data_IF_399349560682
#
_entry.id   IF_399349560682
#
_cell.length_a   1.000
_cell.length_b   1.000
_cell.length_c   1.000
_cell.angle_alpha   90.00
_cell.angle_beta   90.00
_cell.angle_gamma   90.00
#
_symmetry.space_group_name_H-M   'P 1'
#
loop_
_entity.id
_entity.type
_entity.pdbx_description
1 polymer ?
#
# COMPACT_ATOMS: atom_id res chain seq x y z
N UNK A 1 5.94 -0.83 -8.52
CA UNK A 1 5.30 -0.70 -7.92
C UNK A 1 4.45 -2.52 -7.76
N UNK A 2 4.27 -2.66 -6.44
CA UNK A 2 3.72 -4.22 -6.10
C UNK A 2 1.91 -4.55 -6.83
N UNK A 3 1.84 -3.51 -7.50
CA UNK A 3 0.09 -3.76 -7.46
C UNK A 3 -0.27 -3.44 -9.19
N UNK A 4 -1.07 -3.95 -10.02
CA UNK A 4 -1.94 -3.48 -10.68
C UNK A 4 -2.66 -2.26 -10.81
N UNK A 5 -3.39 -2.22 -9.53
CA UNK A 5 -4.54 -0.90 -9.44
C UNK A 5 -3.61 0.30 -9.21
N UNK A 6 -2.12 0.38 -9.07
CA UNK A 6 -1.44 1.60 -9.29
C UNK A 6 -1.32 2.40 -10.65
N UNK A 7 -1.37 1.06 -11.99
CA UNK A 7 -1.66 2.11 -13.40
C UNK A 7 -2.91 2.44 -13.46
N UNK A 8 -4.37 2.00 -12.40
CA UNK A 8 -5.63 1.96 -12.51
C UNK A 8 -5.34 4.09 -12.14
N UNK A 9 -4.94 4.14 -10.77
CA UNK A 9 -4.71 5.33 -9.73
C UNK A 9 -3.88 6.18 -11.31
N UNK A 10 -2.93 5.86 -11.63
CA UNK A 10 -1.68 6.71 -12.58
C UNK A 10 -2.59 6.90 -13.80
N UNK A 11 -3.71 6.12 -14.28
CA UNK A 11 -4.64 6.85 -15.35
C UNK A 11 -5.83 7.56 -15.36
N UNK A 12 -5.96 8.05 -13.99
CA UNK A 12 -6.93 8.71 -13.62
C UNK A 12 -6.80 10.04 -14.30
N UNK A 13 -8.02 10.60 -14.74
CA UNK A 13 -8.02 11.95 -15.97
C UNK A 13 -7.25 13.08 -14.86
N UNK A 14 -7.96 12.90 -13.53
CA UNK A 14 -7.68 14.14 -12.69
C UNK A 14 -5.95 14.36 -11.92
N UNK A 15 -5.62 13.28 -12.07
CA UNK A 15 -3.76 13.52 -11.50
C UNK A 15 -3.10 13.73 -12.13
N UNK A 16 -3.43 15.28 -12.35
CA UNK A 16 -2.23 15.93 -13.21
C UNK A 16 -2.07 17.28 -12.08
N UNK A 17 -1.13 18.21 -13.23
CA UNK A 17 -0.71 19.58 -12.47
C UNK A 17 -2.43 20.56 -12.51
N UNK A 18 -3.09 20.35 -13.74
CA UNK A 18 -4.20 21.07 -13.55
C UNK A 18 -5.05 20.98 -12.41
N UNK A 19 -4.80 19.77 -11.36
CA UNK A 19 -5.77 19.88 -10.10
C UNK A 19 -5.08 20.99 -8.78
N UNK A 20 -3.60 21.50 -9.25
CA UNK A 20 -3.15 22.87 -8.33
C UNK A 20 -2.73 23.80 -9.51
N UNK A 21 -2.69 23.95 -10.47
CA UNK A 21 -2.14 24.33 -11.48
C UNK A 21 -3.44 24.83 -12.44
N UNK A 22 -4.15 25.75 -12.40
CA UNK A 22 -5.29 26.63 -13.20
C UNK A 22 -4.87 27.00 -14.52
N UNK A 23 -3.49 27.59 -14.78
CA UNK A 23 -2.96 28.68 -15.67
C UNK A 23 -2.68 27.47 -16.87
N UNK A 24 -2.06 25.95 -16.97
CA UNK A 24 -2.19 25.34 -18.17
C UNK A 24 -3.30 24.75 -18.84
N UNK A 25 -3.17 24.93 -20.39
CA UNK A 25 -3.63 24.83 -21.09
C UNK A 25 -3.50 23.12 -22.00
N UNK A 26 -2.47 22.20 -20.87
CA UNK A 26 -1.99 21.24 -21.54
C UNK A 26 -1.43 20.89 -19.98
N UNK A 27 -2.79 20.05 -19.48
CA UNK A 27 -2.40 19.47 -18.12
C UNK A 27 -1.50 18.19 -17.82
N UNK A 28 -0.43 18.15 -17.41
CA UNK A 28 0.89 17.24 -17.15
C UNK A 28 0.44 16.47 -16.01
N UNK A 29 0.52 15.26 -16.62
CA UNK A 29 0.28 13.91 -15.63
C UNK A 29 1.25 13.39 -14.35
N UNK A 30 0.75 13.22 -13.27
CA UNK A 30 1.81 13.33 -12.17
C UNK A 30 2.25 12.23 -12.16
N UNK A 31 2.14 10.45 -13.15
CA UNK A 31 2.61 9.53 -13.46
C UNK A 31 2.37 9.43 -14.50
N UNK A 32 3.50 9.19 -15.39
CA UNK A 32 3.52 8.80 -16.96
C UNK A 32 3.73 7.34 -16.83
N UNK A 33 4.30 6.29 -16.31
CA UNK A 33 4.46 5.11 -16.73
C UNK A 33 4.16 4.70 -14.78
N UNK A 34 3.77 3.23 -14.73
CA UNK A 34 3.80 2.25 -13.49
C UNK A 34 4.58 0.85 -13.82
N UNK A 35 5.08 0.88 -13.67
CA UNK A 35 5.77 -0.78 -13.80
C UNK A 35 5.67 -1.58 -12.61
N UNK A 36 5.13 -2.72 -12.60
CA UNK A 36 5.21 -3.75 -11.50
C UNK A 36 6.36 -4.32 -11.44
N UNK A 37 6.55 -5.38 -10.20
CA UNK A 37 7.65 -6.29 -9.69
C UNK A 37 7.74 -6.96 -10.88
N UNK A 38 6.50 -7.76 -11.27
CA UNK A 38 6.69 -8.95 -12.44
C UNK A 38 7.19 -7.93 -13.69
N UNK A 39 6.87 -6.85 -13.95
CA UNK A 39 6.92 -6.70 -15.20
C UNK A 39 8.79 -5.87 -15.26
N UNK A 40 8.71 -5.37 -14.21
CA UNK A 40 10.66 -5.57 -14.18
C UNK A 40 11.11 -6.91 -14.20
N UNK A 41 10.52 -8.02 -13.44
CA UNK A 41 11.79 -9.02 -14.00
C UNK A 41 11.52 -9.11 -15.49
N UNK A 42 10.26 -9.71 -16.06
CA UNK A 42 10.13 -9.90 -17.61
C UNK A 42 10.75 -8.83 -18.46
N UNK A 43 10.69 -7.78 -18.06
CA UNK A 43 11.60 -6.78 -18.57
C UNK A 43 13.53 -7.37 -19.00
N UNK A 44 13.33 -7.32 -17.63
CA UNK A 44 15.38 -8.05 -17.24
C UNK A 44 15.33 -9.47 -18.32
N UNK A 45 14.69 -10.40 -18.00
CA UNK A 45 14.76 -11.21 -18.61
C UNK A 45 14.54 -11.34 -20.63
N UNK A 46 13.38 -10.24 -21.00
CA UNK A 46 13.81 -10.01 -22.60
C UNK A 46 14.71 -9.69 -22.80
N UNK A 47 15.37 -8.86 -22.03
CA UNK A 47 16.92 -8.16 -22.34
C UNK A 47 17.95 -9.25 -21.88
N UNK A 48 17.78 -10.28 -22.06
CA UNK A 48 18.89 -11.80 -21.08
C UNK A 48 19.37 -11.27 -20.06
N UNK A 49 18.99 -9.79 -19.13
CA UNK A 49 19.48 -9.34 -17.92
C UNK A 49 19.25 -10.50 -16.71
N UNK A 50 20.16 -11.09 -16.39
CA UNK A 50 20.05 -11.77 -14.91
C UNK A 50 19.78 -11.08 -13.55
N UNK A 51 18.78 -10.52 -13.30
CA UNK A 51 19.03 -9.94 -11.43
C UNK A 51 20.36 -10.25 -10.64
N UNK A 52 20.02 -11.51 -10.25
CA UNK A 52 21.05 -12.42 -9.48
C UNK A 52 22.45 -11.99 -9.73
N UNK A 53 22.73 -11.89 -11.22
CA UNK A 53 24.12 -11.73 -11.09
C UNK A 53 24.61 -10.23 -11.18
N UNK A 54 23.80 -9.53 -11.05
CA UNK A 54 23.94 -7.84 -11.19
C UNK A 54 24.85 -7.76 -9.92
N UNK A 55 26.08 -6.83 -10.39
CA UNK A 55 26.57 -6.00 -9.10
C UNK A 55 26.12 -5.60 -7.99
N UNK A 56 26.18 -5.43 -6.73
CA UNK A 56 25.28 -4.86 -5.45
C UNK A 56 25.90 -3.54 -5.26
N UNK A 57 26.26 -3.10 -6.18
CA UNK A 57 27.17 -1.23 -6.39
C UNK A 57 26.30 -0.76 -6.49
N UNK A 58 25.50 0.55 -5.75
CA UNK A 58 25.02 1.79 -6.25
C UNK A 58 25.71 2.08 -7.70
N UNK A 59 24.44 2.59 -8.18
CA UNK A 59 25.11 3.12 -9.75
C UNK A 59 25.48 4.99 -9.49
N UNK A 60 26.25 5.12 -10.83
CA UNK A 60 26.94 6.30 -10.59
C UNK A 60 25.65 7.67 -10.67
N UNK A 61 25.92 8.83 -9.84
CA UNK A 61 25.65 9.60 -9.69
C UNK A 61 24.73 10.04 -11.41
N UNK A 62 25.25 9.98 -12.53
CA UNK A 62 24.94 9.88 -14.11
C UNK A 62 23.75 9.06 -14.08
N UNK A 63 23.39 8.29 -13.65
CA UNK A 63 22.17 7.59 -14.07
C UNK A 63 20.78 7.92 -13.17
N UNK A 64 20.91 8.69 -12.07
CA UNK A 64 20.31 9.26 -11.08
C UNK A 64 20.22 10.73 -11.00
N UNK A 65 19.16 11.55 -12.15
CA UNK A 65 19.51 12.56 -12.27
C UNK A 65 18.69 13.62 -10.99
N UNK A 66 19.49 14.06 -10.50
CA UNK A 66 18.85 15.09 -8.94
C UNK A 66 17.53 15.48 -9.59
N UNK A 67 17.08 16.03 -8.36
CA UNK A 67 15.77 16.85 -8.25
C UNK A 67 16.06 18.14 -8.46
N UNK A 68 15.39 19.29 -9.30
CA UNK A 68 15.72 20.66 -9.65
C UNK A 68 16.30 21.57 -8.34
N UNK A 69 15.18 21.33 -7.54
CA UNK A 69 15.58 22.21 -6.26
C UNK A 69 15.78 21.30 -5.15
N UNK A 70 17.18 21.68 -4.32
CA UNK A 70 17.69 20.65 -3.96
C UNK A 70 17.69 20.18 -2.30
N UNK A 71 17.19 21.51 -1.77
CA UNK A 71 16.06 21.34 -0.05
C UNK A 71 14.90 19.90 -1.34
N UNK A 72 13.89 20.15 -2.02
CA UNK A 72 13.27 18.58 -2.21
C UNK A 72 14.01 17.41 -2.82
N UNK A 73 15.09 17.63 -3.21
CA UNK A 73 16.20 16.70 -3.89
C UNK A 73 16.74 15.97 -2.37
N UNK A 74 16.89 16.45 -1.18
CA UNK A 74 17.70 16.06 -0.56
C UNK A 74 16.24 15.37 0.62
N UNK A 75 15.07 16.06 0.67
CA UNK A 75 14.22 15.21 1.36
C UNK A 75 13.87 13.83 0.55
N UNK A 76 13.47 14.35 -0.53
CA UNK A 76 12.98 13.02 -1.20
C UNK A 76 13.75 11.91 -1.40
N UNK A 77 15.52 11.70 -1.86
CA UNK A 77 16.21 11.42 -2.31
C UNK A 77 17.29 10.94 -0.87
N UNK A 78 17.43 11.57 0.67
CA UNK A 78 18.25 11.32 1.96
C UNK A 78 17.93 9.73 1.87
N UNK A 79 18.64 9.11 1.70
CA UNK A 79 18.53 7.21 2.35
C UNK A 79 18.97 7.08 3.85
N UNK A 80 18.30 8.69 5.07
CA UNK A 80 18.85 8.36 5.87
C UNK A 80 18.19 8.36 7.08
N UNK A 81 16.38 8.26 6.80
CA UNK A 81 15.50 9.10 7.20
C UNK A 81 14.06 8.44 7.21
N UNK A 82 14.17 6.70 6.71
CA UNK A 82 13.31 6.18 7.74
C UNK A 82 13.21 5.47 8.54
N UNK A 83 12.11 5.50 9.37
CA UNK A 83 12.17 4.65 10.70
C UNK A 83 12.25 3.62 10.47
N UNK A 84 13.08 2.61 11.05
CA UNK A 84 13.61 1.09 11.19
C UNK A 84 12.12 0.59 10.40
N UNK A 85 12.07 -0.11 9.34
CA UNK A 85 10.37 -0.74 9.27
C UNK A 85 10.36 -1.88 9.95
N UNK A 86 9.86 -1.83 11.36
CA UNK A 86 9.91 -3.26 12.16
C UNK A 86 8.21 -3.55 11.44
N UNK A 87 7.62 -4.99 11.99
CA UNK A 87 7.00 -5.81 11.54
C UNK A 87 5.79 -5.32 12.13
N UNK A 88 5.52 -4.07 13.35
CA UNK A 88 4.84 -3.67 13.68
C UNK A 88 4.18 -2.53 12.74
N UNK A 89 4.78 -1.51 11.89
CA UNK A 89 4.28 -1.27 11.15
C UNK A 89 3.73 -1.78 9.96
N UNK A 90 3.97 -3.03 9.15
CA UNK A 90 3.40 -3.75 8.76
C UNK A 90 3.73 -3.30 7.00
N UNK A 91 3.28 -3.79 6.14
CA UNK A 91 3.99 -4.01 4.50
C UNK A 91 3.23 -3.30 3.46
N UNK A 92 2.62 -1.97 4.22
CA UNK A 92 1.47 -0.75 3.64
C UNK A 92 2.05 0.63 4.07
N UNK A 93 3.04 0.83 4.39
CA UNK A 93 3.93 2.07 4.63
C UNK A 93 3.40 2.96 6.36
N UNK A 94 2.91 1.88 7.04
CA UNK A 94 2.87 1.78 8.57
C UNK A 94 2.10 3.36 8.93
N UNK A 95 1.17 4.07 8.10
CA UNK A 95 0.19 4.96 8.63
C UNK A 95 -0.55 4.76 9.61
N UNK A 96 -0.78 3.69 9.87
CA UNK A 96 -1.72 3.46 11.14
C UNK A 96 -1.11 3.53 12.23
N UNK A 97 0.26 3.10 12.24
CA UNK A 97 1.24 2.93 13.69
C UNK A 97 1.45 4.34 13.92
N UNK A 98 2.18 5.04 12.75
CA UNK A 98 2.49 6.61 12.74
C UNK A 98 1.28 6.90 14.03
N UNK A 99 0.03 6.92 13.43
CA UNK A 99 -0.99 7.99 14.06
C UNK A 99 -1.22 7.76 15.07
N UNK A 100 -1.46 6.56 15.59
CA UNK A 100 -0.59 5.59 17.11
C UNK A 100 0.01 6.18 17.61
N UNK A 101 1.13 6.12 17.50
CA UNK A 101 2.81 6.42 18.03
C UNK A 101 2.57 8.25 18.28
N UNK A 102 2.16 9.23 17.52
CA UNK A 102 2.08 10.52 17.54
C UNK A 102 0.82 10.84 18.46
N UNK A 103 0.35 9.71 18.32
CA UNK A 103 -1.16 10.15 19.43
C UNK A 103 -0.57 9.56 21.32
N UNK A 104 0.56 8.63 21.12
CA UNK A 104 0.63 8.36 22.31
C UNK A 104 1.85 9.19 22.71
N UNK A 105 2.87 9.99 21.85
CA UNK A 105 3.40 11.09 22.37
C UNK A 105 2.76 11.90 23.05
N UNK A 106 1.49 12.47 22.79
CA UNK A 106 0.94 13.74 23.34
C UNK A 106 0.24 13.29 24.22
N UNK A 107 0.36 11.95 25.23
CA UNK A 107 -0.37 11.33 26.31
C UNK A 107 0.78 10.30 26.95
N UNK A 108 1.46 10.85 27.71
CA UNK A 108 2.98 10.24 28.76
C UNK A 108 2.28 9.37 29.07
N UNK A 109 2.94 7.93 29.34
CA UNK A 109 2.15 7.08 30.53
C UNK A 109 1.54 6.27 29.47
N UNK A 110 0.73 6.33 28.43
CA UNK A 110 -0.21 5.66 27.65
C UNK A 110 0.73 4.48 26.77
N UNK A 111 -0.37 3.54 26.86
CA UNK A 111 0.24 2.17 25.87
C UNK A 111 -0.50 2.03 24.39
N UNK A 112 0.23 1.01 23.28
CA UNK A 112 -0.68 0.69 22.80
C UNK A 112 -1.10 -0.99 22.81
N UNK A 113 -2.09 -1.34 23.12
CA UNK A 113 -3.02 -2.42 23.39
C UNK A 113 -2.70 -3.01 21.64
N UNK A 114 -2.45 -4.77 21.31
CA UNK A 114 -2.70 -4.91 19.92
C UNK A 114 -3.68 -6.01 20.19
N UNK A 115 -4.96 -6.05 19.65
CA UNK A 115 -5.83 -7.26 19.65
C UNK A 115 -5.55 -8.23 18.58
N UNK A 116 -5.58 -9.41 18.60
CA UNK A 116 -5.12 -10.52 17.18
C UNK A 116 -6.14 -11.25 17.42
N UNK A 117 -6.78 -10.96 16.24
CA UNK A 117 -8.11 -12.37 15.99
C UNK A 117 -7.20 -13.62 15.17
N UNK A 118 -8.35 -14.25 15.20
CA UNK A 118 -8.12 -15.77 14.28
C UNK A 118 -7.40 -15.11 12.80
N UNK A 119 -7.83 -13.78 12.14
CA UNK A 119 -7.59 -13.56 10.91
C UNK A 119 -6.20 -12.56 11.20
N UNK A 120 -5.51 -13.21 10.66
CA UNK A 120 -4.05 -12.28 10.56
C UNK A 120 -4.01 -10.73 9.95
N UNK A 121 -5.21 -10.99 9.00
CA UNK A 121 -5.36 -9.69 8.35
C UNK A 121 -6.49 -8.58 8.96
N UNK A 122 -7.15 -8.82 9.99
CA UNK A 122 -7.39 -7.89 10.72
C UNK A 122 -6.72 -8.11 12.23
N UNK A 123 -6.48 -7.00 12.38
CA UNK A 123 -5.74 -6.37 13.80
C UNK A 123 -6.31 -5.15 14.18
N UNK A 124 -6.57 -4.69 15.55
CA UNK A 124 -7.07 -3.91 16.52
C UNK A 124 -6.70 -3.65 16.91
N UNK A 125 -6.11 -2.25 17.65
CA UNK A 125 -5.78 -1.25 18.04
C UNK A 125 -6.58 -0.84 19.55
N UNK A 126 -6.07 -0.11 20.36
CA UNK A 126 -6.50 0.64 21.50
C UNK A 126 -5.31 1.42 22.18
N UNK A 127 -5.37 2.44 21.89
CA UNK A 127 -4.59 3.68 22.61
C UNK A 127 -5.17 3.74 23.86
N UNK A 128 -4.09 3.13 24.97
CA UNK A 128 -4.92 3.00 26.60
C UNK A 128 -3.79 4.17 27.05
N UNK A 129 -5.03 4.97 28.23
CA UNK A 129 -4.04 5.67 28.96
C UNK A 129 -3.36 5.02 30.22
N UNK A 130 -2.72 5.54 31.08
CA UNK A 130 -2.06 5.05 32.61
C UNK A 130 -3.36 4.55 33.16
N UNK A 131 -4.59 4.94 33.30
CA UNK A 131 -5.27 4.95 33.90
C UNK A 131 -6.36 3.68 33.68
N UNK A 132 -5.76 3.29 32.55
CA UNK A 132 -6.60 1.71 31.50
C UNK A 132 -8.31 2.09 30.97
N UNK A 133 -7.85 3.42 30.69
CA UNK A 133 -9.13 4.04 29.72
C UNK A 133 -8.66 4.18 28.43
N UNK A 134 -9.78 4.08 27.32
CA UNK A 134 -9.33 4.22 25.72
C UNK A 134 -9.13 5.55 25.32
N UNK A 135 -8.42 5.85 25.11
CA UNK A 135 -8.29 7.42 24.14
C UNK A 135 -8.44 6.79 22.77
N UNK A 136 -7.96 6.04 22.15
CA UNK A 136 -8.57 6.13 20.42
C UNK A 136 -8.82 4.34 20.04
N UNK A 137 -8.96 4.49 19.40
CA UNK A 137 -9.14 2.94 18.94
C UNK A 137 -8.70 2.47 17.70
N UNK A 138 -8.44 2.10 16.84
CA UNK A 138 -7.50 1.72 15.19
C UNK A 138 -8.20 0.73 14.94
N UNK A 139 -8.30 -0.05 13.47
CA UNK A 139 -8.00 -1.02 12.96
C UNK A 139 -7.41 -0.98 11.75
N UNK A 140 -6.94 -2.10 11.16
CA UNK A 140 -5.97 -2.98 10.36
C UNK A 140 -7.03 -3.25 9.34
N UNK A 141 -7.23 -3.51 8.24
CA UNK A 141 -8.61 -4.27 7.83
C UNK A 141 -7.92 -4.57 6.15
N UNK A 142 -6.84 -5.53 5.97
CA UNK A 142 -6.59 -6.42 4.86
C UNK A 142 -7.27 -7.14 3.80
N UNK A 143 -7.41 -7.11 3.06
CA UNK A 143 -8.16 -7.95 1.92
C UNK A 143 -9.31 -7.62 1.83
N UNK A 144 -9.96 -7.51 0.42
CA UNK A 144 -10.99 -7.29 -0.49
C UNK A 144 -12.48 -8.26 0.61
N UNK A 145 -12.02 -9.10 1.19
CA UNK A 145 -13.43 -9.75 1.93
C UNK A 145 -13.41 -8.74 3.53
N UNK A 146 -12.25 -8.60 3.74
CA UNK A 146 -12.49 -8.04 5.54
C UNK A 146 -12.93 -6.52 4.74
N UNK A 147 -12.76 -5.74 3.93
CA UNK A 147 -13.28 -4.71 3.66
C UNK A 147 -14.53 -4.54 3.39
N UNK A 148 -15.21 -5.27 2.61
CA UNK A 148 -16.42 -5.45 2.53
C UNK A 148 -17.15 -6.12 3.92
N UNK A 149 -16.66 -6.68 4.69
CA UNK A 149 -17.59 -6.92 5.70
C UNK A 149 -16.98 -6.04 7.10
N UNK A 150 -16.43 -4.94 6.48
CA UNK A 150 -15.83 -3.55 7.93
C UNK A 150 -16.88 -2.78 6.92
N UNK A 151 -17.41 -2.45 5.66
CA UNK A 151 -18.08 -1.63 4.99
C UNK A 151 -19.82 -2.12 5.60
N UNK A 152 -20.01 -3.30 5.42
CA UNK A 152 -21.37 -4.04 5.80
C UNK A 152 -21.60 -3.71 7.65
N UNK A 153 -20.85 -3.66 8.39
CA UNK A 153 -20.92 -3.24 9.90
C UNK A 153 -20.72 -1.70 9.88
N UNK A 154 -20.37 -0.76 9.14
CA UNK A 154 -20.52 0.42 8.89
C UNK A 154 -21.95 1.07 8.52
N UNK A 155 -22.36 0.09 7.43
CA UNK A 155 -24.06 0.60 6.85
C UNK A 155 -25.08 0.55 7.93
N UNK A 156 -25.99 1.48 8.09
CA UNK A 156 -27.14 1.36 9.22
C UNK A 156 -27.81 0.45 8.54
N UNK A 157 -28.51 -0.64 9.83
CA UNK A 157 -29.38 -1.86 9.73
C UNK A 157 -30.60 -1.10 8.51
N UNK A 158 -30.30 -1.65 7.49
CA UNK A 158 -31.85 -1.60 6.21
C UNK A 158 -32.97 -1.90 7.57
N UNK A 159 -34.36 -0.71 7.49
CA UNK A 159 -35.30 -0.77 8.08
C UNK A 159 -36.21 -1.87 7.18
N UNK A 160 -36.97 -3.18 7.96
CA UNK A 160 -37.30 -3.74 6.68
C UNK A 160 -38.17 -3.34 5.69
N UNK A 161 -37.86 -3.69 4.64
CA UNK A 161 -39.53 -3.53 3.67
C UNK A 161 -40.28 -3.78 3.29
N UNK A 162 -40.91 -5.29 4.15
CA UNK A 162 -42.20 -6.05 4.08
C UNK A 162 -42.96 -5.09 4.88
N UNK A 163 -44.31 -5.29 4.12
CA UNK A 163 -45.81 -4.91 3.83
C UNK A 163 -45.92 -5.89 4.89
N UNK A 164 -46.29 -5.68 6.36
CA UNK A 164 -47.16 -6.36 7.14
C UNK A 164 -46.58 -7.54 8.09
N UNK A 165 -45.16 -7.20 8.18
CA UNK A 165 -44.27 -7.66 9.32
C UNK A 165 -44.13 -7.13 10.72
N UNK A 166 -45.90 -6.92 11.46
CA UNK A 166 -45.35 -6.78 12.65
C UNK A 166 -44.51 -7.35 13.65
N UNK A 167 -43.75 -6.84 13.85
CA UNK A 167 -42.92 -7.54 15.00
C UNK A 167 -43.39 -7.01 15.96
N UNK A 168 -44.22 -7.94 16.92
CA UNK A 168 -44.56 -8.28 18.02
C UNK A 168 -43.14 -9.09 18.65
N UNK A 169 -42.30 -8.69 19.27
CA UNK A 169 -41.25 -9.00 19.67
C UNK A 169 -40.12 -8.27 19.80
N UNK A 170 -40.23 -6.35 19.78
CA UNK A 170 -39.44 -5.54 19.83
C UNK A 170 -38.61 -5.69 21.60
N UNK A 171 -38.57 -7.19 22.08
CA UNK A 171 -37.96 -6.80 23.06
C UNK A 171 -36.40 -6.39 23.34
N UNK A 172 -36.08 -5.41 23.76
CA UNK A 172 -34.79 -4.83 24.16
C UNK A 172 -33.71 -5.60 23.75
N UNK A 173 -33.38 -5.35 22.09
CA UNK A 173 -31.96 -5.86 22.36
C UNK A 173 -31.44 -4.16 21.32
N UNK A 174 -31.27 -3.52 23.26
CA UNK A 174 -30.04 -2.48 23.16
C UNK A 174 -28.68 -2.95 23.50
N UNK A 175 -28.43 -4.66 22.14
CA UNK A 175 -27.76 -4.81 21.89
C UNK A 175 -27.51 -3.65 20.63
N UNK A 176 -26.40 -2.98 21.60
CA UNK A 176 -25.97 -0.97 20.39
C UNK A 176 -25.62 -1.70 18.86
N UNK A 177 -26.26 -1.14 17.98
CA UNK A 177 -25.65 -0.84 17.05
C UNK A 177 -24.08 -0.33 17.54
N UNK A 178 -23.48 -0.82 17.89
CA UNK A 178 -21.87 -0.55 18.24
C UNK A 178 -21.65 -0.21 17.08
N UNK A 179 -21.88 1.42 16.36
CA UNK A 179 -20.84 1.67 15.28
C UNK A 179 -19.55 1.57 15.50
N UNK A 180 -18.79 0.53 14.38
CA UNK A 180 -17.45 0.48 14.68
C UNK A 180 -17.15 1.83 15.25
N UNK A 181 -16.46 1.98 16.28
CA UNK A 181 -16.08 2.98 17.37
C UNK A 181 -14.00 3.33 16.85
N UNK A 182 -14.23 3.16 15.93
CA UNK A 182 -12.82 3.22 15.43
C UNK A 182 -12.57 4.58 14.71
N UNK A 183 -11.55 5.37 15.96
CA UNK A 183 -11.26 6.88 15.27
C UNK A 183 -10.01 6.50 13.50
N UNK A 184 -9.22 5.81 13.38
CA UNK A 184 -9.29 5.38 11.89
C UNK A 184 -8.71 3.93 11.58
N UNK A 185 -8.95 3.38 10.39
CA UNK A 185 -8.78 2.55 9.88
C UNK A 185 -8.01 2.45 8.73
N UNK A 186 -6.84 1.76 9.07
CA UNK A 186 -5.85 0.96 7.68
C UNK A 186 -6.77 -0.26 6.89
N UNK A 187 -6.99 0.50 5.58
CA UNK A 187 -7.57 -0.39 4.52
C UNK A 187 -6.49 -0.80 3.21
N UNK A 188 -6.38 -2.48 3.09
CA UNK A 188 -5.64 -3.20 1.84
C UNK A 188 -6.56 -3.65 1.38
N UNK A 189 -6.89 -3.25 -0.10
CA UNK A 189 -7.20 -4.72 -0.82
C UNK A 189 -7.35 -6.16 -0.75
N UNK A 190 -5.13 -6.55 -0.75
CA UNK A 190 -4.36 -7.43 -1.09
C UNK A 190 -4.52 -8.09 0.19
N UNK A 191 -5.05 -8.92 0.99
CA UNK A 191 -4.11 -9.82 2.43
C UNK A 191 -2.69 -9.88 2.95
N UNK A 192 -2.32 -9.55 3.42
CA UNK A 192 -1.40 -9.08 3.64
C UNK A 192 -0.73 -8.09 3.65
N UNK A 193 -1.12 -6.73 2.78
CA UNK A 193 -0.87 -5.68 2.55
C UNK A 193 -0.11 -5.61 0.93
N UNK A 194 0.82 -5.04 0.98
CA UNK A 194 1.73 -4.31 -0.62
C UNK A 194 2.66 -5.69 -1.28
N UNK A 195 3.10 -6.24 -0.18
CA UNK A 195 4.14 -7.51 -0.20
C UNK A 195 3.40 -8.94 -0.79
N UNK A 196 1.98 -9.12 -1.29
CA UNK A 196 1.46 -9.71 -1.48
C UNK A 196 0.37 -9.00 -2.60
N UNK A 197 0.79 -7.74 -3.13
CA UNK A 197 -0.12 -7.32 -4.20
C UNK A 197 -0.15 -8.54 -5.59
N UNK A 198 -0.91 -7.39 -6.63
CA UNK A 198 -1.46 -8.22 -7.76
C UNK A 198 0.08 -8.18 -8.52
N UNK A 199 0.89 -6.95 -8.50
CA UNK A 199 2.07 -6.83 -9.33
C UNK A 199 2.85 -7.66 -8.98
N UNK A 200 3.04 -8.19 -7.90
CA UNK A 200 4.29 -8.68 -7.44
C UNK A 200 4.85 -10.02 -8.00
N UNK A 201 6.15 -9.99 -7.93
CA UNK A 201 6.96 -11.73 -7.95
C UNK A 201 6.27 -12.64 -7.48
N UNK A 202 5.40 -13.93 -8.38
CA UNK A 202 5.26 -14.67 -7.59
C UNK A 202 5.99 -16.21 -7.74
N UNK A 203 6.21 -17.21 -7.05
CA UNK A 203 6.85 -18.38 -7.29
C UNK A 203 7.33 -19.06 -8.23
N UNK A 204 6.28 -18.92 -9.32
CA UNK A 204 6.71 -19.65 -10.76
C UNK A 204 7.26 -18.56 -11.17
N UNK A 205 7.07 -17.15 -11.07
CA UNK A 205 8.20 -16.28 -12.18
C UNK A 205 9.16 -16.31 -11.85
N UNK A 206 9.66 -16.49 -10.62
CA UNK A 206 11.05 -16.52 -9.89
C UNK A 206 11.42 -17.95 -10.16
N UNK A 207 11.00 -18.95 -10.32
CA UNK A 207 11.48 -20.28 -10.94
C UNK A 207 11.72 -20.14 -12.56
N UNK A 208 10.84 -19.65 -12.67
CA UNK A 208 11.16 -19.74 -14.86
C UNK A 208 12.46 -18.49 -14.82
N UNK A 209 11.88 -17.22 -13.86
CA UNK A 209 13.55 -16.49 -14.11
C UNK A 209 14.91 -17.29 -13.60
N UNK A 210 15.00 -17.85 -12.89
CA UNK A 210 16.15 -18.71 -12.49
C UNK A 210 16.13 -19.52 -13.21
N UNK A 211 15.12 -20.67 -13.78
CA UNK A 211 15.93 -21.63 -14.79
C UNK A 211 16.35 -21.33 -15.58
N UNK A 212 16.35 -20.08 -16.44
CA UNK A 212 16.92 -19.33 -17.91
C UNK A 212 17.98 -18.91 -17.80
N UNK A 213 18.75 -19.32 -16.25
CA UNK A 213 20.33 -19.54 -15.94
C UNK A 213 20.82 -20.26 -16.19
N UNK A 214 20.49 -21.55 -15.79
CA UNK A 214 20.40 -23.24 -15.93
C UNK A 214 20.91 -23.66 -17.18
N UNK A 215 20.40 -23.22 -17.91
CA UNK A 215 20.33 -24.08 -19.40
C UNK A 215 21.90 -24.34 -19.46
N UNK A 216 22.06 -25.22 -19.15
CA UNK A 216 23.63 -26.84 -19.82
C UNK A 216 23.57 -27.89 -18.76
N UNK A 217 21.59 -28.10 -18.21
CA UNK A 217 21.36 -29.38 -17.82
C UNK A 217 19.58 -29.48 -18.45
N UNK A 218 20.05 -31.00 -19.23
CA UNK A 218 18.49 -31.36 -19.53
C UNK A 218 17.20 -30.60 -19.60
N UNK A 219 16.55 -30.35 -20.39
CA UNK A 219 15.04 -30.39 -20.54
C UNK A 219 14.14 -31.83 -20.09
N UNK A 220 13.95 -31.62 -18.81
CA UNK A 220 12.75 -32.64 -18.46
C UNK A 220 11.51 -31.64 -18.61
N UNK A 221 10.48 -31.77 -19.02
CA UNK A 221 9.26 -30.82 -19.45
C UNK A 221 8.91 -31.16 -18.34
N UNK A 222 8.51 -31.72 -16.98
CA UNK A 222 7.69 -32.57 -16.20
C UNK A 222 7.94 -31.60 -15.37
N UNK A 223 9.06 -30.67 -15.01
CA UNK A 223 9.43 -29.79 -13.75
C UNK A 223 8.38 -28.58 -13.91
N UNK A 224 7.92 -28.28 -15.02
CA UNK A 224 7.41 -26.70 -15.44
C UNK A 224 5.53 -27.03 -14.55
N UNK A 225 5.16 -28.14 -14.63
CA UNK A 225 3.60 -28.28 -14.24
C UNK A 225 3.48 -28.69 -13.00
N UNK A 226 4.25 -28.70 -11.89
CA UNK A 226 3.47 -29.01 -10.64
C UNK A 226 2.65 -27.83 -9.95
N UNK A 227 1.73 -27.11 -9.96
CA UNK A 227 0.58 -26.05 -9.21
C UNK A 227 1.80 -26.36 -7.40
N UNK A 228 2.24 -25.50 -7.69
CA UNK A 228 2.78 -24.86 -6.24
C UNK A 228 2.14 -25.25 -4.93
N UNK A 229 2.02 -25.91 -3.61
CA UNK A 229 1.51 -26.14 -2.82
C UNK A 229 0.93 -24.70 -2.04
N UNK A 230 -0.01 -25.15 -1.02
CA UNK A 230 -0.26 -23.81 -0.48
C UNK A 230 0.89 -23.29 0.69
N UNK A 231 1.47 -24.46 0.93
CA UNK A 231 2.63 -24.34 2.08
C UNK A 231 3.74 -23.47 1.21
N UNK A 232 4.37 -23.90 0.15
CA UNK A 232 5.42 -23.13 -0.63
C UNK A 232 4.84 -21.83 -1.15
N UNK A 233 3.73 -21.63 -1.48
CA UNK A 233 3.45 -19.83 -1.28
C UNK A 233 3.12 -19.31 0.06
N UNK A 234 3.24 -19.67 0.93
CA UNK A 234 3.28 -19.05 2.21
C UNK A 234 4.31 -18.47 2.36
N UNK A 235 5.71 -19.71 2.30
CA UNK A 235 7.12 -19.25 2.21
C UNK A 235 7.74 -18.91 1.81
N UNK A 236 7.02 -18.53 0.40
CA UNK A 236 7.48 -17.58 -0.98
C UNK A 236 6.61 -16.28 -0.35
N UNK A 237 5.88 -16.36 0.02
CA UNK A 237 5.28 -14.83 0.71
C UNK A 237 6.07 -14.66 2.11
N UNK A 238 6.71 -15.23 3.09
CA UNK A 238 7.14 -14.91 3.84
C UNK A 238 8.72 -14.29 3.58
N UNK A 239 9.60 -15.02 2.31
CA UNK A 239 10.81 -14.33 2.00
C UNK A 239 10.35 -13.04 1.15
N UNK A 240 9.51 -12.50 0.55
CA UNK A 240 8.96 -11.21 0.18
C UNK A 240 8.70 -10.32 1.42
N UNK A 241 8.25 -10.59 2.59
CA UNK A 241 8.32 -9.83 3.32
C UNK A 241 9.30 -9.72 4.18
N UNK A 242 10.08 -10.47 4.16
CA UNK A 242 11.63 -10.74 5.17
C UNK A 242 12.53 -9.79 3.73
N UNK A 243 12.42 -9.78 2.51
CA UNK A 243 13.05 -8.77 2.37
C UNK A 243 12.57 -7.41 1.80
N UNK A 244 11.05 -6.99 2.30
CA UNK A 244 10.76 -6.13 2.41
C UNK A 244 11.44 -4.85 3.90
N UNK A 245 11.63 -6.02 4.69
CA UNK A 245 11.61 -5.23 5.87
C UNK A 245 13.63 -5.25 5.94
N UNK A 246 14.27 -5.99 5.12
CA UNK A 246 15.41 -6.26 5.37
C UNK A 246 16.18 -5.47 3.95
N UNK A 247 15.24 -4.74 2.90
CA UNK A 247 15.62 -3.58 2.15
C UNK A 247 16.43 -2.04 2.55
N UNK A 248 16.49 -2.10 3.93
CA UNK A 248 16.81 -0.95 5.07
C UNK A 248 18.24 -0.82 5.43
N UNK A 249 18.21 -2.57 5.63
CA UNK A 249 19.88 -2.78 6.45
C UNK A 249 21.06 -3.29 6.08
N UNK A 250 20.72 -2.64 4.38
CA UNK A 250 21.77 -3.33 3.64
C UNK A 250 22.38 -1.77 3.24
N UNK A 251 21.84 -1.50 3.43
CA UNK A 251 22.41 0.15 3.26
C UNK A 251 23.32 1.12 3.82
N UNK A 252 23.82 0.13 4.96
CA UNK A 252 24.11 0.52 6.41
C UNK A 252 26.21 0.27 6.24
N UNK A 253 26.37 0.09 5.41
CA UNK A 253 27.97 -0.26 5.24
C UNK A 253 28.66 0.92 4.83
N UNK A 254 29.59 1.39 6.05
CA UNK A 254 30.88 1.64 5.98
C UNK A 254 31.03 3.12 6.35
N UNK A 255 30.27 4.33 5.62
CA UNK A 255 30.72 5.90 5.63
C UNK A 255 29.52 6.77 6.68
N UNK A 256 28.33 6.41 6.79
CA UNK A 256 27.47 7.40 7.80
C UNK A 256 27.04 6.76 8.91
N UNK A 257 27.47 6.02 9.72
CA UNK A 257 26.99 5.80 11.23
C UNK A 257 27.12 6.99 12.00
N UNK A 258 27.53 7.58 11.75
CA UNK A 258 27.55 8.47 12.41
C UNK A 258 26.59 10.03 12.76
N UNK A 259 25.60 9.75 11.66
CA UNK A 259 24.18 10.45 11.35
C UNK A 259 23.17 9.86 11.63
N UNK A 260 22.93 8.74 12.32
CA UNK A 260 21.86 8.36 12.13
C UNK A 260 21.07 9.01 13.75
N UNK A 261 20.44 10.64 13.90
CA UNK A 261 20.02 11.03 14.72
C UNK A 261 18.33 10.38 14.92
N UNK A 262 18.31 9.86 15.91
CA UNK A 262 16.97 9.36 16.32
C UNK A 262 16.57 10.82 16.84
N UNK A 263 16.23 10.78 15.30
CA UNK A 263 14.73 11.92 15.56
C UNK A 263 13.57 11.74 16.13
N UNK A 264 13.05 12.39 16.96
CA UNK A 264 11.92 12.58 17.65
C UNK A 264 10.62 12.11 16.57
N UNK A 265 8.97 11.53 16.64
CA UNK A 265 7.84 11.81 15.72
C UNK A 265 8.13 13.12 15.75
N UNK A 266 7.89 14.32 16.70
CA UNK A 266 8.16 15.77 16.58
C UNK A 266 9.06 16.24 15.27
N UNK A 267 10.68 16.04 15.20
CA UNK A 267 11.55 16.13 14.69
C UNK A 267 11.52 16.45 13.37
N UNK A 268 10.87 15.06 12.94
CA UNK A 268 10.42 14.66 11.51
C UNK A 268 8.94 15.24 11.04
N UNK A 269 7.73 15.47 12.28
CA UNK A 269 6.27 16.10 11.41
C UNK A 269 7.41 18.11 11.48
N UNK A 270 8.04 18.27 12.13
CA UNK A 270 8.51 19.78 12.37
C UNK A 270 9.59 19.85 10.82
N UNK A 271 10.30 18.89 10.19
CA UNK A 271 10.49 18.56 9.17
C UNK A 271 9.67 18.61 8.10
N UNK A 272 8.57 17.96 7.88
CA UNK A 272 7.71 17.56 6.98
C UNK A 272 7.31 19.16 7.00
N UNK A 273 6.63 19.41 7.89
CA UNK A 273 5.96 20.36 7.51
C UNK A 273 6.87 21.62 6.87
N UNK A 274 8.14 22.20 7.14
CA UNK A 274 8.68 22.85 6.48
C UNK A 274 9.24 22.82 4.94
N UNK A 275 9.25 21.30 4.59
CA UNK A 275 9.21 20.61 3.15
C UNK A 275 7.95 21.00 2.97
N UNK A 276 7.00 21.43 3.27
CA UNK A 276 5.19 21.44 2.55
C UNK A 276 5.66 22.62 2.20
N UNK A 277 6.06 23.60 3.59
CA UNK A 277 6.05 25.10 3.18
C UNK A 277 6.44 25.93 2.09
N UNK A 278 7.76 25.19 1.86
CA UNK A 278 9.02 25.49 0.80
C UNK A 278 8.14 25.01 -0.82
N UNK A 279 7.58 23.56 -0.69
CA UNK A 279 6.68 22.96 -1.93
C UNK A 279 5.68 24.56 -2.51
N UNK A 280 5.31 24.58 -1.83
CA UNK A 280 4.28 25.82 -1.53
C UNK A 280 4.39 27.00 -2.02
N UNK A 281 5.79 27.20 -1.37
CA UNK A 281 6.14 28.70 -2.11
C UNK A 281 6.91 28.11 -3.42
N UNK A 282 7.50 27.19 -3.87
CA UNK A 282 8.31 26.76 -5.06
C UNK A 282 6.11 26.79 -6.47
N UNK A 283 5.70 25.90 -6.08
CA UNK A 283 4.23 25.83 -6.48
C UNK A 283 3.31 27.03 -6.73
N UNK A 284 3.77 27.55 -6.10
CA UNK A 284 1.91 28.66 -5.49
C UNK A 284 0.87 27.93 -5.61
N UNK A 285 1.17 26.06 -4.61
CA UNK A 285 0.10 25.49 -5.04
C UNK A 285 -0.25 25.59 -3.08
N UNK A 286 -1.60 25.60 -2.92
CA UNK A 286 -2.11 25.50 -1.37
C UNK A 286 -2.17 24.59 -0.62
N UNK A 287 -1.74 24.31 0.54
CA UNK A 287 -1.42 23.40 0.96
C UNK A 287 -2.48 21.95 1.11
N UNK A 288 -4.06 22.82 1.10
CA UNK A 288 -4.97 21.87 0.63
C UNK A 288 -4.71 20.82 -0.66
N UNK A 289 -4.17 21.62 -1.65
CA UNK A 289 -4.12 21.04 -2.88
C UNK A 289 -2.96 19.83 -3.08
N UNK A 290 -1.93 20.14 -2.20
CA UNK A 290 -0.51 19.10 -1.82
C UNK A 290 -1.02 17.62 -1.16
N UNK A 291 -1.42 18.28 -0.28
CA UNK A 291 -1.37 16.82 0.73
C UNK A 291 -3.32 16.26 1.22
N UNK A 292 -4.35 16.80 0.91
CA UNK A 292 -5.23 16.83 0.96
C UNK A 292 -5.68 16.19 0.19
N UNK A 293 -6.37 14.67 -0.17
CA UNK A 293 -7.10 13.83 -1.01
C UNK A 293 -8.89 14.71 -1.06
N UNK A 294 -9.29 15.05 -2.01
CA UNK A 294 -10.62 15.39 -1.84
C UNK A 294 -11.15 14.29 -2.42
N UNK A 295 -12.67 13.87 -1.40
CA UNK A 295 -13.58 12.79 -1.90
C UNK A 295 -14.21 13.67 -3.39
N UNK A 296 -14.03 12.39 -4.29
CA UNK A 296 -14.56 12.61 -5.47
C UNK A 296 -15.37 11.08 -6.16
N UNK A 297 -16.29 11.08 -6.61
CA UNK A 297 -17.35 10.64 -6.38
C UNK A 297 -16.40 9.65 -8.04
N UNK A 298 -16.27 8.30 -8.05
CA UNK A 298 -15.80 7.52 -8.99
C UNK A 298 -17.42 7.93 -10.03
N UNK A 299 -16.61 8.18 -10.78
CA UNK A 299 -18.09 8.39 -11.88
C UNK A 299 -17.90 6.47 -12.83
N UNK A 300 -18.27 6.03 -12.28
CA UNK A 300 -17.48 4.70 -13.21
C UNK A 300 -18.76 4.31 -13.66
N UNK A 301 -18.34 3.89 -15.23
CA UNK A 301 -18.85 4.16 -16.52
C UNK A 301 -18.81 2.17 -16.90
N UNK A 302 -18.12 1.76 -16.39
CA UNK A 302 -17.42 0.22 -16.03
C UNK A 302 -18.85 -0.67 -15.62
N UNK A 303 -19.47 -1.32 -16.68
CA UNK A 303 -21.00 -1.74 -16.60
C UNK A 303 -22.05 -1.17 -16.36
N UNK A 304 -21.84 0.25 -16.87
CA UNK A 304 -23.09 1.17 -16.96
C UNK A 304 -23.46 0.51 -18.65
N UNK A 305 -24.76 0.64 -19.37
CA UNK A 305 -25.15 0.22 -20.54
C UNK A 305 -24.60 0.68 -21.60
N UNK A 306 -23.04 -0.24 -21.99
CA UNK A 306 -22.88 0.06 -23.43
C UNK A 306 -22.88 -1.54 -23.55
N UNK A 307 -22.73 -1.70 -25.24
CA UNK A 307 -22.98 -2.83 -25.67
C UNK A 307 -22.60 -4.05 -25.30
N UNK A 308 -22.97 -5.31 -25.37
CA UNK A 308 -22.92 -6.25 -24.75
C UNK A 308 -21.67 -7.13 -24.82
N UNK A 309 -21.03 -6.64 -25.97
CA UNK A 309 -19.54 -7.11 -26.17
C UNK A 309 -18.53 -6.19 -25.74
N UNK A 310 -18.46 -5.31 -24.91
CA UNK A 310 -17.43 -4.88 -24.48
C UNK A 310 -17.49 -4.93 -22.97
N UNK A 311 -18.63 -5.45 -21.95
CA UNK A 311 -18.47 -6.32 -21.09
C UNK A 311 -17.73 -7.16 -20.99
N UNK A 312 -18.23 -8.25 -21.99
CA UNK A 312 -17.20 -9.61 -22.26
C UNK A 312 -16.11 -9.43 -22.78
N UNK A 313 -15.67 -8.33 -23.75
CA UNK A 313 -13.88 -7.73 -23.67
C UNK A 313 -13.32 -7.30 -22.35
N UNK A 314 -13.78 -6.69 -21.51
CA UNK A 314 -13.27 -6.43 -20.18
C UNK A 314 -12.91 -7.43 -19.33
N UNK A 315 -14.21 -8.31 -19.26
CA UNK A 315 -14.48 -9.35 -18.06
C UNK A 315 -13.08 -10.06 -18.82
N UNK A 316 -12.90 -10.65 -20.24
CA UNK A 316 -12.46 -11.36 -20.91
C UNK A 316 -10.35 -10.76 -20.86
N UNK A 317 -10.18 -9.22 -21.00
CA UNK A 317 -9.43 -8.32 -20.28
C UNK A 317 -8.63 -8.76 -18.87
N UNK A 318 -9.65 -8.36 -18.12
CA UNK A 318 -9.38 -9.20 -16.85
C UNK A 318 -9.24 -10.53 -16.31
N UNK A 319 -9.70 -10.92 -16.86
CA UNK A 319 -9.87 -12.83 -17.08
C UNK A 319 -7.79 -12.98 -17.23
N UNK A 320 -7.83 -12.42 -18.29
CA UNK A 320 -6.24 -12.57 -18.83
C UNK A 320 -5.30 -11.96 -18.31
N UNK A 321 -5.39 -11.39 -17.47
CA UNK A 321 -4.64 -10.46 -17.01
C UNK A 321 -4.19 -11.26 -15.39
N UNK A 322 -4.74 -12.04 -15.48
CA UNK A 322 -5.05 -12.93 -13.81
C UNK A 322 -5.51 -12.26 -12.57
N UNK A 323 -6.50 -11.16 -13.03
CA UNK A 323 -7.18 -10.54 -12.04
C UNK A 323 -8.56 -11.46 -12.05
N UNK A 324 -8.30 -12.84 -11.26
CA UNK A 324 -9.24 -13.89 -11.22
C UNK A 324 -10.00 -12.70 -9.92
N UNK A 325 -11.35 -12.20 -9.98
CA UNK A 325 -12.26 -11.61 -8.94
C UNK A 325 -12.72 -12.70 -7.92
#
# INVERSE_FOLDING_TARGET
MPCFDKKLEASREELTDAAWNTSSNHPLRDVDCVITSRELLMLASSRNISLPSLPLKSLSPKYAPRFPDSILDSFLFSHSQTLKQSSAYGTSGGYLYYILSSHQEKHPGSRIAVQRGRNSDVIEYSLMSDSNETIMKAARYYGFRNIQNLVRKMKPARASRLPGANRRGAADSSASSSGLDYAFVEVMACPGGCTNGGGQIRLDDAREANASLHTNTSNDPAITTQKHTTYEQREWLSRVDEAYFSAESDSENEANAAAAVDNSLHDMEMRTRSILQHWMKLTEARLEDLVYTTFRKVESDVGKEKNVNDTTRVAELAGKIGGGW
#
